data_IF_960635970701
#
_entry.id   IF_960635970701
#
_cell.length_a   1.000
_cell.length_b   1.000
_cell.length_c   1.000
_cell.angle_alpha   90.00
_cell.angle_beta   90.00
_cell.angle_gamma   90.00
#
_symmetry.space_group_name_H-M   'P 1'
#
loop_
_entity.id
_entity.type
_entity.pdbx_description
1 polymer ?
#
# COMPACT_ATOMS: atom_id res chain seq x y z
N UNK A 1 -15.19 -28.28 -5.20
CA UNK A 1 -13.90 -28.51 -5.23
C UNK A 1 -13.07 -27.50 -3.58
N UNK A 2 -12.15 -28.50 -3.05
CA UNK A 2 -12.04 -28.08 -1.18
C UNK A 2 -11.68 -26.55 -1.10
N UNK A 3 -12.29 -25.65 -0.95
CA UNK A 3 -11.89 -24.30 -0.74
C UNK A 3 -10.21 -24.23 0.37
N UNK A 4 -9.32 -24.48 -0.48
CA UNK A 4 -8.22 -24.64 0.06
C UNK A 4 -8.05 -22.69 0.62
N UNK A 5 -7.86 -22.72 1.66
CA UNK A 5 -7.33 -21.31 2.07
C UNK A 5 -6.13 -21.10 2.11
N UNK A 6 -6.07 -20.11 1.20
CA UNK A 6 -4.58 -19.13 0.62
C UNK A 6 -3.86 -19.18 1.99
N UNK A 7 -2.32 -19.30 2.17
CA UNK A 7 -1.71 -18.71 2.83
C UNK A 7 -0.65 -17.55 2.74
N UNK A 8 0.19 -17.15 4.16
CA UNK A 8 1.24 -15.74 3.22
C UNK A 8 1.99 -16.45 2.54
N UNK A 9 2.69 -17.42 2.86
CA UNK A 9 3.79 -18.44 2.39
C UNK A 9 3.83 -18.57 0.65
N UNK A 10 2.22 -18.74 0.81
CA UNK A 10 1.86 -19.15 -1.26
C UNK A 10 1.62 -17.38 -1.45
N UNK A 11 1.20 -16.80 -0.71
CA UNK A 11 0.87 -15.11 -1.24
C UNK A 11 2.00 -14.49 -1.54
N UNK A 12 2.91 -14.58 -0.52
CA UNK A 12 4.22 -14.30 -0.69
C UNK A 12 5.55 -14.68 -1.95
N UNK A 13 5.30 -15.75 -2.71
CA UNK A 13 5.84 -16.15 -3.91
C UNK A 13 4.79 -16.16 -4.88
N UNK A 14 3.81 -15.62 -5.08
CA UNK A 14 2.60 -15.35 -6.16
C UNK A 14 3.23 -14.06 -7.26
N UNK A 15 3.55 -14.68 -8.34
CA UNK A 15 3.51 -13.92 -9.50
C UNK A 15 2.24 -12.87 -10.13
N UNK A 16 2.66 -11.82 -10.44
CA UNK A 16 2.00 -10.84 -11.34
C UNK A 16 0.26 -11.70 -12.02
N UNK A 17 1.02 -12.41 -12.36
CA UNK A 17 -0.14 -13.68 -13.21
C UNK A 17 -1.17 -14.34 -12.43
N UNK A 18 -0.71 -15.21 -10.94
CA UNK A 18 -0.68 -15.42 -10.46
C UNK A 18 -1.89 -14.99 -9.41
N UNK A 19 -1.32 -13.60 -8.82
CA UNK A 19 -2.05 -13.21 -7.93
C UNK A 19 -3.58 -12.25 -9.09
N UNK A 20 -3.12 -12.30 -10.68
CA UNK A 20 -4.42 -11.59 -11.61
C UNK A 20 -5.40 -12.94 -11.09
N UNK A 21 -4.60 -13.75 -11.65
CA UNK A 21 -5.69 -15.16 -12.10
C UNK A 21 -6.45 -15.24 -10.21
N UNK A 22 -5.94 -15.36 -9.25
CA UNK A 22 -6.60 -15.25 -7.55
C UNK A 22 -8.06 -14.21 -7.93
N UNK A 23 -7.37 -13.15 -8.30
CA UNK A 23 -9.27 -11.81 -7.99
C UNK A 23 -9.62 -12.39 -9.09
N UNK A 24 -9.28 -12.77 -10.12
CA UNK A 24 -10.33 -13.07 -11.76
C UNK A 24 -11.29 -14.58 -10.71
N UNK A 25 -11.14 -15.44 -9.77
CA UNK A 25 -12.03 -16.49 -9.27
C UNK A 25 -13.16 -15.78 -8.38
N UNK A 26 -12.98 -14.59 -8.06
CA UNK A 26 -14.15 -14.00 -7.98
C UNK A 26 -13.93 -12.76 -6.87
N UNK A 27 -14.73 -12.28 -5.97
CA UNK A 27 -14.73 -11.28 -4.77
C UNK A 27 -14.15 -12.40 -3.71
N UNK A 28 -14.98 -13.56 -3.01
CA UNK A 28 -14.60 -13.76 -2.23
C UNK A 28 -13.37 -14.59 -2.16
N UNK A 29 -12.31 -14.85 -3.26
CA UNK A 29 -10.86 -15.16 -3.51
C UNK A 29 -10.07 -13.65 -3.50
N UNK A 30 -10.27 -12.62 -3.89
CA UNK A 30 -10.01 -11.30 -3.91
C UNK A 30 -9.70 -11.11 -2.30
N UNK A 31 -10.92 -11.02 -1.65
CA UNK A 31 -10.72 -11.15 0.12
C UNK A 31 -10.00 -11.97 0.92
N UNK A 32 -9.91 -12.96 0.18
CA UNK A 32 -8.70 -13.85 0.90
C UNK A 32 -7.70 -13.42 0.57
N UNK A 33 -7.17 -12.74 -0.72
CA UNK A 33 -5.64 -12.08 -0.98
C UNK A 33 -5.40 -11.08 -0.26
N UNK A 34 -6.74 -10.29 0.22
CA UNK A 34 -7.09 -8.85 1.36
C UNK A 34 -6.62 -9.11 2.81
N UNK A 35 -7.38 -9.85 3.14
CA UNK A 35 -7.50 -10.29 4.76
C UNK A 35 -5.97 -11.28 4.97
N UNK A 36 -5.39 -11.38 4.24
CA UNK A 36 -3.71 -12.39 4.18
C UNK A 36 -2.67 -11.12 4.23
N UNK A 37 -2.96 -10.15 3.30
CA UNK A 37 -2.30 -8.59 3.56
C UNK A 37 -2.59 -8.07 4.53
N UNK A 38 -3.71 -7.37 4.93
CA UNK A 38 -4.15 -7.14 6.03
C UNK A 38 -3.18 -7.33 7.42
N UNK A 39 -3.72 -8.80 7.41
CA UNK A 39 -3.36 -9.73 8.82
C UNK A 39 -1.76 -9.60 9.06
N UNK A 40 -1.56 -9.14 7.48
CA UNK A 40 0.48 -9.19 8.50
C UNK A 40 0.64 -7.87 8.44
N UNK A 41 0.12 -6.43 8.00
CA UNK A 41 0.54 -4.92 8.18
C UNK A 41 -0.04 -5.18 10.09
N UNK A 42 1.24 -4.44 10.49
CA UNK A 42 1.29 -3.67 11.85
C UNK A 42 1.29 -2.37 11.47
N UNK A 43 0.43 -1.67 12.28
CA UNK A 43 0.03 -0.78 11.88
C UNK A 43 0.49 0.70 12.78
N UNK A 44 1.00 2.17 12.50
CA UNK A 44 1.29 2.69 13.45
C UNK A 44 0.19 3.02 14.43
N UNK A 45 0.52 3.41 15.67
CA UNK A 45 -0.76 4.02 16.59
C UNK A 45 -1.37 4.82 16.04
N UNK A 46 -2.85 4.58 16.32
CA UNK A 46 -3.78 5.56 16.23
C UNK A 46 -4.50 5.81 14.22
N UNK A 47 -3.15 4.59 13.82
CA UNK A 47 -3.65 4.38 12.35
C UNK A 47 -4.55 3.34 12.06
N UNK A 48 -5.24 3.14 10.79
CA UNK A 48 -6.28 2.28 10.12
C UNK A 48 -5.77 1.76 8.78
N UNK A 49 -5.54 0.04 8.25
CA UNK A 49 -5.48 0.04 7.08
C UNK A 49 -6.81 -0.57 6.86
N UNK A 50 -7.61 -0.33 5.03
CA UNK A 50 -8.34 -1.18 4.40
C UNK A 50 -8.24 -1.33 3.45
N UNK A 51 -8.99 -2.58 2.81
CA UNK A 51 -8.24 -3.44 1.34
C UNK A 51 -9.66 -2.98 0.58
N UNK A 52 -8.84 -2.67 -0.73
CA UNK A 52 -10.28 -2.43 -1.93
C UNK A 52 -10.81 -3.75 -1.90
N UNK A 53 -11.99 -3.73 -2.15
CA UNK A 53 -12.79 -4.92 -2.15
C UNK A 53 -13.57 -4.52 -3.64
N UNK A 54 -13.31 -3.75 -4.39
CA UNK A 54 -14.10 -3.47 -5.66
C UNK A 54 -13.37 -2.78 -6.74
N UNK A 55 -13.46 -1.40 -6.44
CA UNK A 55 -12.41 -0.37 -7.18
C UNK A 55 -12.71 0.87 -6.45
N UNK A 56 -12.63 0.64 -5.19
CA UNK A 56 -12.98 2.08 -4.18
C UNK A 56 -11.23 2.89 -4.90
N UNK A 57 -10.72 2.16 -5.15
CA UNK A 57 -9.30 2.76 -5.43
C UNK A 57 -8.52 2.20 -6.51
N UNK A 58 -9.44 2.25 -7.71
CA UNK A 58 -9.27 2.47 -9.06
C UNK A 58 -9.18 0.89 -9.50
N UNK A 59 -8.99 -0.44 -8.88
CA UNK A 59 -8.99 -1.21 -9.25
C UNK A 59 -8.14 -2.22 -9.84
N UNK A 60 -7.03 -1.16 -9.73
CA UNK A 60 -6.08 -2.02 -10.91
C UNK A 60 -5.14 -3.11 -10.40
N UNK A 61 -4.89 -3.08 -9.12
CA UNK A 61 -4.36 -4.94 -9.40
C UNK A 61 -5.14 -5.19 -8.29
N UNK A 62 -4.82 -6.44 -8.54
CA UNK A 62 -5.11 -7.41 -7.04
C UNK A 62 -5.63 -7.27 -5.66
N UNK A 63 -4.18 -6.33 -5.26
CA UNK A 63 -4.91 -6.10 -3.73
C UNK A 63 -4.58 -4.79 -3.78
N UNK A 64 -4.68 -3.70 -3.54
CA UNK A 64 -4.88 -2.24 -3.06
C UNK A 64 -5.44 -2.07 -1.78
N UNK A 65 -4.17 -1.54 -0.69
CA UNK A 65 -4.56 -1.41 0.85
C UNK A 65 -4.16 -0.08 0.94
N UNK A 66 -4.92 0.90 1.31
CA UNK A 66 -4.83 2.44 1.50
C UNK A 66 -4.80 1.89 3.53
N UNK A 67 -3.46 2.18 3.95
CA UNK A 67 -3.04 3.17 4.69
C UNK A 67 -2.97 4.26 5.56
N UNK A 68 -3.82 4.55 6.36
CA UNK A 68 -3.63 6.47 7.12
C UNK A 68 -4.39 6.59 8.29
N UNK A 69 -3.69 7.46 9.10
CA UNK A 69 -4.11 7.97 10.46
C UNK A 69 -6.14 7.75 10.56
N UNK A 70 -6.46 7.64 11.43
CA UNK A 70 -7.56 7.66 12.02
C UNK A 70 -8.30 9.23 11.77
N UNK A 71 -9.29 9.67 10.65
CA UNK A 71 -9.79 10.73 10.79
C UNK A 71 -9.18 11.52 9.62
N UNK A 72 -8.06 11.08 9.28
CA UNK A 72 -7.03 12.00 8.26
C UNK A 72 -6.54 10.85 6.85
N UNK A 73 -8.07 10.95 5.73
CA UNK A 73 -7.81 10.50 4.51
C UNK A 73 -6.60 11.31 3.73
N UNK A 74 -6.06 12.35 4.03
CA UNK A 74 -5.56 13.09 2.85
C UNK A 74 -4.11 12.27 3.15
N UNK A 75 -3.39 12.00 4.22
CA UNK A 75 -2.38 11.27 4.56
C UNK A 75 -2.73 9.67 4.45
N UNK A 76 -2.43 9.56 2.82
CA UNK A 76 -2.46 7.83 2.81
C UNK A 76 -1.95 7.30 2.03
N UNK A 77 -1.03 6.34 2.86
CA UNK A 77 -0.19 5.40 2.09
C UNK A 77 -0.94 3.99 1.33
N UNK A 78 -0.64 3.99 -0.11
CA UNK A 78 -1.07 2.69 -0.57
C UNK A 78 -0.35 1.60 -0.97
N UNK A 79 -0.54 0.29 -0.26
CA UNK A 79 0.24 -0.80 -0.56
C UNK A 79 -0.29 -1.90 -1.40
N UNK A 80 0.09 -1.91 -2.75
CA UNK A 80 -0.53 -2.33 -4.11
C UNK A 80 0.44 -3.24 -4.56
N UNK A 81 -0.11 -4.66 -4.63
CA UNK A 81 0.53 -5.76 -5.17
C UNK A 81 0.91 -5.90 -6.91
N UNK A 82 2.04 -6.87 -7.39
CA UNK A 82 1.83 -6.55 -8.74
C UNK A 82 0.70 -7.09 -9.11
N UNK A 83 0.50 -6.84 -10.58
CA UNK A 83 -0.55 -7.11 -11.55
C UNK A 83 -0.28 -7.55 -13.33
N UNK A 84 -0.93 -7.21 -13.48
CA UNK A 84 -0.57 -7.00 -15.24
C UNK A 84 0.11 -6.07 -15.91
N UNK A 85 -0.34 -5.12 -15.33
CA UNK A 85 0.44 -3.56 -15.70
C UNK A 85 1.39 -3.23 -14.35
N UNK A 86 1.95 -4.30 -13.54
CA UNK A 86 2.44 -3.34 -12.58
C UNK A 86 3.49 -4.37 -12.20
N UNK A 87 4.57 -4.00 -12.42
CA UNK A 87 5.51 -5.40 -12.43
C UNK A 87 5.95 -5.54 -10.76
N UNK A 88 5.52 -5.01 -9.52
CA UNK A 88 6.05 -5.01 -8.32
C UNK A 88 5.38 -4.92 -7.06
N UNK A 89 5.25 -5.24 -6.27
CA UNK A 89 4.44 -4.75 -4.80
C UNK A 89 5.02 -3.33 -4.61
N UNK A 90 4.59 -2.86 -3.83
CA UNK A 90 4.74 -0.85 -3.77
C UNK A 90 3.87 -0.33 -3.06
N UNK A 91 5.10 0.42 -2.00
CA UNK A 91 3.94 1.15 -1.05
C UNK A 91 4.49 2.50 -1.34
N UNK A 92 3.61 3.39 -1.52
CA UNK A 92 3.50 4.86 -2.17
C UNK A 92 2.66 6.26 -1.25
N UNK A 93 3.17 6.97 -1.25
CA UNK A 93 2.48 8.15 -0.76
C UNK A 93 2.26 9.13 -1.90
N UNK A 94 1.05 9.53 -1.94
CA UNK A 94 0.39 10.42 -3.73
C UNK A 94 1.03 11.50 -2.31
N UNK A 95 1.38 12.65 -2.85
CA UNK A 95 1.59 14.39 -2.75
C UNK A 95 1.55 15.37 -3.62
N UNK A 96 0.52 16.72 -3.25
CA UNK A 96 0.68 17.52 -4.24
C UNK A 96 1.97 18.52 -3.91
N UNK A 97 2.84 19.23 -4.38
CA UNK A 97 3.73 20.31 -3.69
C UNK A 97 2.92 21.68 -3.68
N UNK A 98 2.65 21.80 -4.55
CA UNK A 98 1.62 23.14 -4.96
C UNK A 98 -0.06 23.45 -4.79
N UNK A 99 -0.86 24.38 -3.81
CA UNK A 99 -2.15 24.59 -4.41
C UNK A 99 -2.48 25.37 -5.12
N UNK A 100 -1.58 25.92 -6.29
CA UNK A 100 -1.28 26.32 -6.99
C UNK A 100 -2.41 25.73 -8.30
N UNK A 101 -3.27 25.91 -8.58
CA UNK A 101 -4.22 25.26 -9.73
C UNK A 101 -3.46 24.64 -10.98
N UNK A 102 -2.41 25.66 -11.36
CA UNK A 102 -1.67 25.82 -12.57
C UNK A 102 -0.19 24.33 -12.84
N UNK A 103 0.20 24.40 -11.40
CA UNK A 103 0.68 22.98 -11.42
C UNK A 103 0.50 21.60 -10.18
N UNK A 104 -1.01 21.62 -10.35
CA UNK A 104 -1.26 20.11 -10.28
C UNK A 104 -0.70 18.94 -10.58
N UNK A 105 -0.17 18.32 -10.95
CA UNK A 105 0.62 17.37 -11.11
C UNK A 105 1.11 16.43 -9.72
N UNK A 106 -0.27 15.18 -9.48
CA UNK A 106 0.23 14.27 -8.57
C UNK A 106 1.49 13.65 -8.98
N UNK A 107 2.40 14.01 -7.39
CA UNK A 107 3.77 13.24 -7.50
C UNK A 107 3.39 12.20 -6.13
N UNK A 108 4.03 11.13 -6.43
CA UNK A 108 4.26 9.84 -5.43
C UNK A 108 5.82 10.30 -4.80
N UNK A 109 6.00 9.63 -3.80
CA UNK A 109 6.86 9.54 -2.63
C UNK A 109 6.77 7.80 -2.77
N UNK A 110 7.88 6.84 -3.66
CA UNK A 110 7.74 5.55 -3.09
C UNK A 110 8.77 5.20 -2.03
N UNK A 111 8.01 4.67 -1.00
CA UNK A 111 8.17 4.03 0.22
C UNK A 111 8.92 2.85 0.24
N UNK A 112 8.73 1.54 -1.08
CA UNK A 112 9.02 0.78 -1.21
C UNK A 112 9.16 -0.25 -2.23
N UNK A 113 9.48 -0.90 -3.36
CA UNK A 113 9.15 -1.91 -4.18
C UNK A 113 9.94 -3.10 -3.85
N UNK A 114 9.00 -4.16 -4.24
CA UNK A 114 9.52 -5.80 -4.06
C UNK A 114 9.04 -6.36 -5.30
N UNK A 115 9.49 -7.11 -6.07
CA UNK A 115 8.99 -8.91 -6.90
C UNK A 115 8.61 -9.63 -6.16
N UNK A 116 8.31 -9.23 -4.88
CA UNK A 116 7.47 -10.59 -3.78
C UNK A 116 6.89 -9.55 -2.49
N UNK A 117 5.69 -10.03 -2.14
CA UNK A 117 5.00 -9.40 -0.67
C UNK A 117 6.27 -9.66 0.44
N UNK A 118 6.86 -8.55 0.73
CA UNK A 118 7.65 -8.42 1.68
C UNK A 118 7.02 -7.67 3.27
N UNK A 119 6.02 -8.55 4.18
CA UNK A 119 5.76 -7.91 5.49
C UNK A 119 6.94 -6.66 6.15
N UNK A 120 8.37 -7.65 6.11
CA UNK A 120 8.61 -7.41 7.35
C UNK A 120 9.33 -6.05 7.02
N UNK A 121 9.91 -5.78 5.66
CA UNK A 121 10.42 -4.54 5.14
C UNK A 121 8.78 -3.37 5.14
N UNK A 122 7.61 -3.79 4.85
CA UNK A 122 7.02 -3.10 4.49
C UNK A 122 6.50 -2.59 6.12
N UNK A 123 6.41 -3.49 7.00
CA UNK A 123 6.16 -3.17 8.68
C UNK A 123 7.54 -2.21 8.86
N UNK A 124 8.36 -2.07 8.88
CA UNK A 124 9.49 -1.21 9.27
C UNK A 124 9.33 0.21 8.27
N UNK A 125 9.04 0.40 7.37
CA UNK A 125 8.29 1.31 6.21
C UNK A 125 7.43 2.16 6.93
N UNK A 126 6.34 1.81 7.81
CA UNK A 126 5.52 1.85 8.14
C UNK A 126 5.90 2.45 9.56
N UNK A 127 6.31 2.07 10.22
CA UNK A 127 6.77 2.30 11.66
C UNK A 127 7.95 3.49 11.44
N UNK A 128 8.27 3.41 10.40
CA UNK A 128 9.07 4.78 10.25
C UNK A 128 8.17 6.17 9.74
N UNK A 129 7.25 5.62 8.88
CA UNK A 129 6.28 7.20 8.38
C UNK A 129 5.52 7.04 9.67
N UNK A 130 4.87 6.37 10.56
CA UNK A 130 4.47 6.41 12.01
C UNK A 130 5.09 7.43 12.92
N UNK A 131 6.94 7.60 12.98
CA UNK A 131 7.55 8.13 13.76
C UNK A 131 7.57 9.77 13.25
N UNK A 132 7.93 9.93 11.83
CA UNK A 132 8.01 11.08 11.36
C UNK A 132 6.34 11.88 11.62
N UNK A 133 5.64 10.84 11.34
CA UNK A 133 4.21 11.27 11.65
C UNK A 133 3.75 12.12 13.50
N UNK A 134 4.02 11.36 13.82
CA UNK A 134 4.19 11.39 15.49
C UNK A 134 4.82 12.95 15.91
N UNK A 135 6.31 12.86 15.28
CA UNK A 135 6.87 14.09 15.16
C UNK A 135 6.51 15.52 13.87
N UNK A 136 5.48 15.38 14.02
CA UNK A 136 4.76 16.96 13.47
C UNK A 136 4.39 16.49 11.56
N UNK A 137 5.24 15.35 10.35
CA UNK A 137 4.90 15.50 9.81
C UNK A 137 4.02 15.16 9.30
N UNK A 138 2.44 15.87 9.28
CA UNK A 138 1.38 15.59 9.19
C UNK A 138 0.79 15.96 7.70
N UNK A 139 1.83 16.75 7.07
CA UNK A 139 0.77 16.59 5.28
C UNK A 139 2.23 15.91 4.81
N UNK A 140 1.04 15.44 3.81
CA UNK A 140 1.54 14.65 2.27
C UNK A 140 3.13 15.29 2.10
N UNK A 141 3.16 16.44 1.42
CA UNK A 141 3.84 16.48 0.59
C UNK A 141 5.32 17.21 1.61
N UNK A 142 4.92 17.39 3.50
CA UNK A 142 6.04 17.63 4.67
C UNK A 142 6.30 16.22 4.57
N UNK A 143 5.90 14.84 4.64
CA UNK A 143 6.36 13.89 4.93
C UNK A 143 6.90 13.12 3.96
N UNK A 144 6.40 13.58 2.65
CA UNK A 144 7.30 13.12 1.49
C UNK A 144 8.82 13.46 1.41
N UNK A 145 8.96 14.91 1.95
CA UNK A 145 10.56 15.63 1.83
C UNK A 145 10.65 15.17 2.81
N UNK A 146 10.38 14.87 4.07
CA UNK A 146 11.41 14.76 5.44
C UNK A 146 11.69 13.08 4.96
N UNK A 147 11.11 12.30 4.82
CA UNK A 147 11.21 10.64 4.42
C UNK A 147 12.36 10.86 3.22
N UNK A 148 12.40 11.31 2.63
CA UNK A 148 13.32 11.29 0.98
C UNK A 148 14.85 11.78 2.20
N UNK A 149 14.53 13.61 2.96
CA UNK A 149 16.13 13.49 3.47
C UNK A 149 16.14 12.55 4.78
N UNK A 150 15.34 11.72 5.06
CA UNK A 150 15.79 10.50 6.00
C UNK A 150 16.30 9.50 5.03
N UNK A 151 16.55 8.95 3.25
CA UNK A 151 16.53 8.22 2.87
C UNK A 151 15.85 7.07 2.63
N UNK A 152 14.95 7.34 3.10
CA UNK A 152 13.49 6.38 2.61
C UNK A 152 12.97 6.46 1.54
N UNK A 153 12.72 7.55 0.54
CA UNK A 153 12.49 7.83 -0.39
C UNK A 153 13.32 7.53 -1.63
N UNK A 154 12.43 7.11 -3.05
CA UNK A 154 13.13 7.19 -4.20
C UNK A 154 12.39 8.12 -4.93
#
# INVERSE_FOLDING_TARGET
MKNQKLSLSQLAVMSAFELEQYRDRGSEARRQLNNIVLGQIELPDGWSAVAEEASEFCGQVPVVCRISPRGDDNLAIFLCSAGNEVPEWSAFLPFQETTNEADQGNRVAWLHTAENFDPDTVNKVLATVGDYYRHGFNQPAQLATALRMGGLCV
#
